data_IF_669194843424
#
_entry.id   IF_669194843424
#
_cell.length_a   1.000
_cell.length_b   1.000
_cell.length_c   1.000
_cell.angle_alpha   90.00
_cell.angle_beta   90.00
_cell.angle_gamma   90.00
#
_symmetry.space_group_name_H-M   'P 1'
#
loop_
_entity.id
_entity.type
_entity.pdbx_description
1 polymer ?
#
# COMPACT_ATOMS: atom_id res chain seq x y z
N UNK A 1 -50.55 -13.97 -19.61
CA UNK A 1 -49.16 -14.31 -19.39
C UNK A 1 -48.67 -13.51 -19.35
N UNK A 2 -48.06 -12.97 -18.54
CA UNK A 2 -46.91 -12.09 -17.93
C UNK A 2 -45.76 -12.51 -18.66
N UNK A 3 -45.19 -11.63 -19.58
CA UNK A 3 -43.91 -11.43 -19.74
C UNK A 3 -42.92 -10.42 -19.30
N UNK A 4 -41.97 -10.44 -18.15
CA UNK A 4 -41.42 -9.72 -17.29
C UNK A 4 -40.19 -9.72 -17.82
N UNK A 5 -39.85 -8.33 -19.08
CA UNK A 5 -38.67 -8.17 -19.65
C UNK A 5 -38.06 -6.85 -18.72
N UNK A 6 -37.30 -7.39 -17.48
CA UNK A 6 -35.75 -7.12 -16.39
C UNK A 6 -34.85 -6.67 -17.55
N UNK A 7 -35.12 -5.88 -18.03
CA UNK A 7 -33.87 -4.57 -18.77
C UNK A 7 -33.39 -3.94 -17.46
N UNK A 8 -32.61 -4.65 -16.99
CA UNK A 8 -31.89 -3.24 -16.14
C UNK A 8 -30.93 -2.46 -17.24
N UNK A 9 -31.43 -1.42 -17.46
CA UNK A 9 -30.59 -0.33 -18.05
C UNK A 9 -29.79 0.58 -16.93
N UNK A 10 -28.33 0.08 -17.20
CA UNK A 10 -27.37 0.96 -16.36
C UNK A 10 -27.42 2.38 -17.46
N UNK A 11 -28.05 3.30 -16.98
CA UNK A 11 -27.96 4.56 -17.63
C UNK A 11 -26.58 4.91 -16.98
N UNK A 12 -25.35 5.06 -17.27
CA UNK A 12 -24.35 5.99 -16.95
C UNK A 12 -24.74 7.28 -17.83
N UNK A 13 -24.91 8.22 -17.23
CA UNK A 13 -25.90 9.11 -17.88
C UNK A 13 -24.56 9.72 -17.88
N UNK A 14 -24.08 10.33 -19.50
CA UNK A 14 -22.81 11.30 -19.59
C UNK A 14 -22.90 12.75 -19.04
N UNK A 15 -24.11 12.94 -18.15
CA UNK A 15 -24.17 14.33 -16.97
C UNK A 15 -24.57 14.29 -15.83
N UNK A 16 -23.32 12.25 -15.11
CA UNK A 16 -23.14 12.14 -14.02
C UNK A 16 -21.66 13.00 -13.74
N UNK A 17 -22.29 13.99 -12.70
CA UNK A 17 -21.75 14.72 -11.98
C UNK A 17 -20.12 13.62 -11.43
N UNK A 18 -19.00 14.39 -11.92
CA UNK A 18 -17.84 13.35 -11.39
C UNK A 18 -17.64 13.77 -10.29
N UNK A 19 -18.34 12.73 -9.58
CA UNK A 19 -18.03 13.42 -7.48
C UNK A 19 -16.54 12.43 -7.16
N UNK A 20 -15.52 12.93 -7.24
CA UNK A 20 -14.26 12.01 -7.06
C UNK A 20 -14.51 12.02 -5.44
N UNK A 21 -14.21 10.56 -4.74
CA UNK A 21 -14.55 10.27 -3.65
C UNK A 21 -13.13 11.41 -2.73
N UNK A 22 -12.84 11.64 -1.63
CA UNK A 22 -12.10 12.11 -0.47
C UNK A 22 -10.86 11.43 -0.55
N UNK A 23 -10.95 10.09 -0.91
CA UNK A 23 -9.88 9.25 -0.83
C UNK A 23 -9.47 9.34 -2.37
N UNK A 24 -9.88 9.10 -3.72
CA UNK A 24 -9.46 9.37 -5.05
C UNK A 24 -8.81 10.75 -4.94
N UNK A 25 -9.57 11.49 -5.01
CA UNK A 25 -8.98 12.81 -4.52
C UNK A 25 -7.33 12.67 -3.91
N UNK A 26 -7.11 12.16 -2.69
CA UNK A 26 -5.90 11.74 -2.05
C UNK A 26 -4.76 11.22 -2.91
N UNK A 27 -5.12 10.56 -3.62
CA UNK A 27 -4.39 9.46 -4.72
C UNK A 27 -4.15 10.16 -5.85
N UNK A 28 -4.88 11.25 -6.31
CA UNK A 28 -4.46 12.33 -7.40
C UNK A 28 -3.25 13.16 -6.82
N UNK A 29 -3.82 13.76 -5.63
CA UNK A 29 -2.53 14.25 -4.99
C UNK A 29 -1.18 13.84 -5.09
N UNK A 30 -1.24 12.14 -4.27
CA UNK A 30 -0.08 11.11 -4.76
C UNK A 30 0.19 11.13 -5.38
N UNK A 31 0.04 11.06 -6.83
CA UNK A 31 0.35 10.84 -8.07
C UNK A 31 0.86 11.49 -8.74
N UNK A 32 0.55 13.03 -8.18
CA UNK A 32 0.78 14.39 -8.71
C UNK A 32 2.14 14.77 -7.83
N UNK A 33 2.84 13.84 -7.11
CA UNK A 33 3.75 13.91 -6.46
C UNK A 33 3.89 15.00 -4.94
N UNK A 34 3.35 15.43 -4.57
CA UNK A 34 2.71 16.22 -3.36
C UNK A 34 2.81 15.22 -1.92
N UNK A 35 3.69 14.90 -2.18
CA UNK A 35 3.98 13.54 -1.01
C UNK A 35 3.73 14.08 0.56
N UNK A 36 4.33 15.29 0.70
CA UNK A 36 4.40 15.99 2.21
C UNK A 36 3.01 16.48 2.60
N UNK A 37 1.79 16.60 1.70
CA UNK A 37 0.24 16.48 1.58
C UNK A 37 -0.04 15.29 2.32
N UNK A 38 0.16 13.72 1.61
CA UNK A 38 -0.05 12.51 1.76
C UNK A 38 0.55 12.23 3.30
N UNK A 39 1.74 12.89 3.68
CA UNK A 39 2.21 12.66 4.84
C UNK A 39 1.47 13.51 5.87
N UNK A 40 0.67 14.73 5.86
CA UNK A 40 0.11 15.60 6.42
C UNK A 40 -1.04 15.42 6.95
N UNK A 41 -2.25 14.94 5.75
CA UNK A 41 -3.34 14.17 6.20
C UNK A 41 -3.25 12.55 6.52
N UNK A 42 -1.82 12.66 6.34
CA UNK A 42 -1.58 10.81 7.24
C UNK A 42 -1.96 11.08 9.24
N UNK A 43 -1.21 12.49 9.19
CA UNK A 43 -0.79 12.94 10.87
C UNK A 43 -2.38 13.44 11.15
N UNK A 44 -3.02 13.55 10.48
CA UNK A 44 -4.68 13.80 11.21
C UNK A 44 -5.04 12.89 11.81
N UNK A 45 -4.89 11.53 11.48
CA UNK A 45 -4.69 10.40 12.38
C UNK A 45 -4.31 10.50 13.54
N UNK A 46 -4.82 10.93 14.54
CA UNK A 46 -3.96 11.37 16.20
C UNK A 46 -3.73 9.57 16.87
N UNK A 47 -4.92 9.01 16.46
CA UNK A 47 -4.69 7.45 17.47
C UNK A 47 -4.23 6.78 16.72
N UNK A 48 -3.01 6.06 17.50
CA UNK A 48 -3.09 4.80 16.71
C UNK A 48 -3.96 3.61 16.37
N UNK A 49 -4.94 3.71 16.94
CA UNK A 49 -6.16 3.18 16.86
C UNK A 49 -7.20 3.26 15.64
N UNK A 50 -7.76 2.73 14.79
CA UNK A 50 -8.78 3.47 14.52
C UNK A 50 -8.86 3.99 13.35
N UNK A 51 -7.20 3.22 12.17
CA UNK A 51 -7.16 3.36 10.59
C UNK A 51 -8.28 2.79 9.91
N UNK A 52 -8.85 2.60 10.41
CA UNK A 52 -9.59 1.72 8.98
C UNK A 52 -10.72 2.50 8.42
N UNK A 53 -11.22 2.73 6.90
CA UNK A 53 -11.63 3.96 6.23
C UNK A 53 -11.03 5.37 6.62
N UNK A 54 -9.82 5.43 7.45
CA UNK A 54 -9.18 6.69 7.35
C UNK A 54 -8.23 6.78 6.55
N UNK A 55 -7.49 7.69 5.99
CA UNK A 55 -6.83 8.03 4.61
C UNK A 55 -5.72 7.41 5.06
N UNK A 56 -4.93 7.50 6.74
CA UNK A 56 -3.75 6.94 7.06
C UNK A 56 -3.22 5.62 6.88
N UNK A 57 -3.89 4.60 6.61
CA UNK A 57 -3.63 3.06 5.83
C UNK A 57 -3.41 3.31 4.91
N UNK A 58 -3.82 3.90 3.78
CA UNK A 58 -3.91 4.04 1.90
C UNK A 58 -2.75 4.70 2.11
N UNK A 59 -2.68 6.32 2.90
CA UNK A 59 -0.90 7.06 2.68
C UNK A 59 0.41 6.16 3.27
N UNK A 60 -0.11 5.31 3.97
CA UNK A 60 1.29 4.97 4.82
C UNK A 60 1.79 3.26 3.27
N UNK A 61 0.82 2.58 2.89
CA UNK A 61 0.99 2.20 2.40
C UNK A 61 1.28 2.38 0.71
N UNK A 62 0.82 3.32 0.27
CA UNK A 62 1.52 4.20 -0.99
C UNK A 62 3.10 5.06 -0.31
N UNK A 63 3.47 5.33 0.64
CA UNK A 63 4.71 5.77 1.02
C UNK A 63 5.81 4.72 1.11
N UNK A 64 5.18 3.51 1.33
CA UNK A 64 6.35 2.45 1.20
C UNK A 64 6.12 2.08 0.14
N UNK A 65 5.48 2.18 -0.88
CA UNK A 65 5.67 1.51 -2.07
C UNK A 65 6.10 2.68 -3.05
N UNK A 66 6.08 3.51 -2.91
CA UNK A 66 7.07 4.96 -3.26
C UNK A 66 8.15 4.69 -2.84
N UNK A 67 8.46 4.44 -1.92
CA UNK A 67 9.85 4.73 -1.28
C UNK A 67 10.70 3.15 -1.70
N UNK A 68 10.31 2.39 -2.00
CA UNK A 68 10.74 0.62 -2.00
C UNK A 68 11.29 1.19 -3.65
N UNK A 69 13.07 1.02 -3.33
CA UNK A 69 13.77 1.56 -4.66
C UNK A 69 14.03 0.35 -5.45
N UNK A 70 13.73 -0.94 -5.21
CA UNK A 70 14.29 -2.32 -6.13
C UNK A 70 12.76 -2.31 -7.65
N UNK A 71 13.37 -2.80 -8.45
CA UNK A 71 12.16 -3.26 -8.78
C UNK A 71 11.21 -4.47 -9.23
N UNK A 72 12.03 -5.51 -8.09
CA UNK A 72 11.14 -6.59 -7.95
C UNK A 72 11.11 -6.76 -6.44
N UNK A 73 9.36 -6.53 -6.35
CA UNK A 73 9.23 -6.63 -4.77
C UNK A 73 9.16 -7.55 -4.00
N UNK A 74 8.98 -7.70 -2.83
CA UNK A 74 9.64 -8.66 -2.16
C UNK A 74 8.41 -8.80 -1.10
N UNK A 75 8.23 -10.10 -0.21
CA UNK A 75 6.91 -10.89 -0.11
C UNK A 75 6.28 -9.88 0.59
N UNK A 76 6.64 -9.12 1.37
CA UNK A 76 5.52 -7.89 2.20
C UNK A 76 5.21 -7.33 1.46
N UNK A 77 6.38 -6.45 0.72
CA UNK A 77 6.10 -5.20 -0.53
C UNK A 77 5.23 -5.72 -1.94
N UNK A 78 5.00 -6.96 -1.78
CA UNK A 78 4.21 -7.00 -3.15
C UNK A 78 2.87 -7.37 -1.86
N UNK A 79 2.60 -7.76 -1.26
CA UNK A 79 1.17 -7.55 -0.49
C UNK A 79 0.72 -6.94 -0.58
N UNK A 80 1.17 -5.16 -0.24
CA UNK A 80 1.44 -4.16 0.05
C UNK A 80 0.48 -3.55 -1.43
N UNK A 81 1.57 -3.78 -2.13
CA UNK A 81 1.23 -3.82 -4.07
C UNK A 81 0.27 -4.47 -4.50
N UNK A 82 -0.49 -5.84 -3.76
CA UNK A 82 -1.94 -5.58 -3.52
C UNK A 82 -2.95 -5.23 -3.47
N UNK A 83 -3.08 -5.23 -2.17
CA UNK A 83 -3.82 -3.94 -1.63
C UNK A 83 -4.46 -2.70 -1.80
N UNK A 84 -3.04 -1.87 -2.27
CA UNK A 84 -3.40 -0.74 -2.63
C UNK A 84 -3.80 -0.72 -4.31
N UNK A 85 -3.16 -1.70 -5.15
CA UNK A 85 -3.90 -2.24 -6.57
C UNK A 85 -5.69 -2.23 -6.44
N UNK A 86 -5.67 -3.15 -5.94
CA UNK A 86 -7.26 -3.52 -5.47
C UNK A 86 -8.28 -2.53 -4.93
N UNK A 87 -7.46 -1.57 -3.57
CA UNK A 87 -8.38 -0.15 -3.88
C UNK A 87 -8.14 0.54 -4.13
N UNK A 88 -7.74 0.77 -5.21
CA UNK A 88 -7.67 1.73 -6.53
C UNK A 88 -8.61 1.24 -7.53
N UNK A 89 -9.13 -0.13 -7.81
CA UNK A 89 -9.91 -0.31 -8.70
C UNK A 89 -8.88 -1.27 -9.56
N UNK A 90 -7.67 -1.08 -9.42
CA UNK A 90 -7.39 -1.28 -10.70
C UNK A 90 -6.63 -2.66 -11.48
N UNK A 91 -6.99 -3.61 -10.59
CA UNK A 91 -7.28 -5.16 -10.78
C UNK A 91 -8.54 -4.97 -11.13
N UNK A 92 -9.42 -4.67 -11.44
CA UNK A 92 -11.01 -4.68 -12.56
C UNK A 92 -10.63 -4.72 -13.80
N UNK A 93 -11.01 -5.95 -14.23
CA UNK A 93 -10.96 -6.81 -15.84
C UNK A 93 -11.39 -5.19 -17.08
N UNK A 94 -11.75 -3.83 -16.76
CA UNK A 94 -11.86 -3.01 -17.81
C UNK A 94 -10.12 -2.20 -17.81
N UNK A 95 -9.79 -2.06 -16.53
CA UNK A 95 -8.29 -1.08 -16.52
C UNK A 95 -7.80 -2.25 -17.19
N UNK A 96 -7.64 -3.10 -17.29
CA UNK A 96 -6.26 -4.45 -17.72
C UNK A 96 -6.69 -4.76 -19.15
N UNK A 97 -7.92 -4.35 -19.78
CA UNK A 97 -8.27 -4.68 -21.14
C UNK A 97 -7.29 -2.79 -21.96
N UNK A 98 -7.70 -1.81 -21.03
CA UNK A 98 -7.18 -0.28 -21.98
C UNK A 98 -5.79 -0.56 -21.79
N UNK A 99 -5.29 -1.29 -20.64
CA UNK A 99 -3.87 -1.04 -20.77
C UNK A 99 -3.06 -2.27 -21.60
N UNK A 100 -3.91 -3.06 -21.85
CA UNK A 100 -3.27 -3.96 -23.22
C UNK A 100 -3.18 -3.79 -24.00
N UNK A 101 -3.78 -2.48 -24.86
CA UNK A 101 -3.66 -2.09 -25.89
C UNK A 101 -2.79 -0.64 -26.11
N UNK A 102 -2.46 -0.18 -24.91
CA UNK A 102 -1.47 0.92 -24.86
C UNK A 102 0.21 -0.13 -25.03
N UNK A 103 0.96 -0.11 -25.68
CA UNK A 103 2.35 -0.09 -25.93
C UNK A 103 3.34 -0.29 -24.90
N UNK A 104 2.69 0.07 -23.40
CA UNK A 104 3.62 -0.01 -22.33
C UNK A 104 4.16 -1.06 -22.10
N UNK A 105 3.65 -2.54 -22.49
CA UNK A 105 3.81 -3.86 -22.03
C UNK A 105 4.70 -4.57 -23.38
N UNK A 106 6.42 -4.93 -23.17
CA UNK A 106 6.64 -5.81 -24.66
C UNK A 106 6.23 -7.04 -24.34
N UNK A 107 5.38 -7.34 -23.24
CA UNK A 107 5.44 -8.88 -23.04
C UNK A 107 3.85 -9.14 -23.00
N UNK A 108 2.88 -10.11 -23.91
CA UNK A 108 1.33 -10.32 -24.13
C UNK A 108 0.57 -10.32 -22.13
N UNK A 109 0.24 -9.15 -22.14
CA UNK A 109 -0.63 -8.47 -20.98
C UNK A 109 -1.41 -10.08 -20.50
N UNK A 110 -1.61 -11.19 -21.35
CA UNK A 110 -2.52 -12.26 -21.19
C UNK A 110 -1.67 -13.09 -19.97
N UNK A 111 -0.53 -12.90 -19.74
CA UNK A 111 0.19 -13.98 -18.47
C UNK A 111 0.08 -13.07 -17.47
N UNK A 112 0.35 -12.01 -17.17
CA UNK A 112 0.82 -11.67 -16.14
C UNK A 112 -0.60 -11.15 -15.16
N UNK A 113 -0.51 -11.21 -13.53
CA UNK A 113 -0.93 -10.85 -12.85
C UNK A 113 -1.16 -9.58 -12.64
N UNK A 114 -2.19 -9.06 -12.27
CA UNK A 114 -2.92 -7.41 -12.09
C UNK A 114 -2.08 -6.72 -11.36
N UNK A 115 -1.36 -7.27 -10.43
CA UNK A 115 -0.41 -6.83 -9.14
C UNK A 115 0.96 -6.54 -9.80
N UNK A 116 1.61 -7.29 -10.78
CA UNK A 116 2.74 -7.00 -11.46
C UNK A 116 2.71 -5.66 -12.59
N UNK A 117 1.52 -5.96 -13.24
CA UNK A 117 1.59 -4.52 -14.21
C UNK A 117 1.41 -3.59 -13.57
N UNK A 118 0.08 -3.53 -12.59
CA UNK A 118 0.10 -2.38 -11.73
C UNK A 118 1.73 -1.92 -10.91
N UNK A 119 2.45 -3.07 -10.31
CA UNK A 119 4.06 -2.35 -10.33
C UNK A 119 4.81 -1.99 -11.11
N UNK A 120 4.23 -2.35 -12.42
CA UNK A 120 5.37 -2.09 -13.43
C UNK A 120 5.25 -0.31 -14.05
N UNK A 121 3.59 -0.24 -14.40
CA UNK A 121 3.31 0.82 -13.89
C UNK A 121 4.00 1.81 -12.82
N UNK A 122 3.23 1.46 -11.59
CA UNK A 122 3.51 2.39 -10.22
C UNK A 122 5.64 2.69 -10.51
N UNK A 123 6.16 2.09 -11.00
CA UNK A 123 7.96 2.03 -11.32
C UNK A 123 7.73 3.50 -12.51
N UNK A 124 7.31 2.79 -13.02
CA UNK A 124 7.57 3.98 -14.68
C UNK A 124 7.11 5.42 -14.05
N UNK A 125 6.02 5.19 -13.43
CA UNK A 125 5.46 6.67 -12.92
C UNK A 125 6.37 7.28 -11.79
N UNK A 126 6.76 6.53 -10.66
CA UNK A 126 8.03 7.52 -9.83
C UNK A 126 9.12 7.86 -10.02
N UNK A 127 9.53 7.14 -11.72
CA UNK A 127 10.69 7.45 -12.31
C UNK A 127 10.29 9.34 -12.57
N UNK A 128 9.51 9.89 -12.83
CA UNK A 128 9.00 10.90 -12.82
C UNK A 128 9.01 11.71 -11.87
N UNK A 129 8.85 11.34 -10.31
CA UNK A 129 8.62 12.33 -9.24
C UNK A 129 10.29 11.72 -8.22
N UNK A 130 10.98 12.15 -8.48
CA UNK A 130 12.29 12.00 -7.47
C UNK A 130 12.37 12.76 -6.24
N UNK A 131 12.46 12.62 -5.54
CA UNK A 131 12.57 13.41 -4.66
C UNK A 131 14.57 13.00 -3.70
N UNK A 132 14.45 13.93 -3.06
CA UNK A 132 15.83 14.20 -2.41
C UNK A 132 16.45 12.47 -1.57
N UNK A 133 17.49 12.72 -0.97
CA UNK A 133 17.74 11.43 0.10
C UNK A 133 17.45 11.85 1.36
N UNK A 134 17.21 13.38 1.72
CA UNK A 134 17.37 13.74 2.87
C UNK A 134 15.62 13.59 2.98
N UNK A 135 14.81 14.32 1.93
CA UNK A 135 13.13 13.69 1.92
C UNK A 135 13.27 12.22 2.36
N UNK A 136 13.76 11.39 1.55
CA UNK A 136 13.54 10.12 1.78
C UNK A 136 13.89 9.21 2.88
N UNK A 137 15.34 9.60 3.49
CA UNK A 137 15.07 9.24 4.53
C UNK A 137 14.35 10.33 6.06
N UNK A 138 13.86 10.90 5.50
CA UNK A 138 12.41 12.00 6.80
C UNK A 138 11.71 11.22 6.54
N UNK A 139 11.07 10.85 5.41
CA UNK A 139 10.07 10.09 5.21
C UNK A 139 10.25 8.49 5.58
N UNK A 140 10.88 7.47 5.78
CA UNK A 140 11.22 6.75 5.97
C UNK A 140 11.73 6.95 7.90
N UNK A 141 12.30 7.72 7.91
CA UNK A 141 11.95 8.17 9.70
C UNK A 141 10.68 8.13 10.12
N UNK A 142 10.23 8.62 9.47
CA UNK A 142 8.21 9.29 9.58
C UNK A 142 7.67 7.62 9.69
N UNK A 143 7.51 6.92 8.61
CA UNK A 143 6.73 5.55 8.51
C UNK A 143 7.42 4.41 9.86
N UNK A 144 9.07 5.19 10.03
CA UNK A 144 9.10 3.76 11.45
C UNK A 144 8.06 4.23 12.98
N UNK A 145 8.33 6.02 12.79
CA UNK A 145 7.12 6.52 13.58
C UNK A 145 6.01 5.93 13.69
N UNK A 146 5.80 6.22 12.66
CA UNK A 146 3.95 5.62 12.65
C UNK A 146 3.76 4.37 12.45
N UNK A 147 4.42 3.47 12.53
CA UNK A 147 4.36 1.95 12.24
C UNK A 147 4.93 1.58 13.61
N UNK A 148 5.48 2.05 14.21
CA UNK A 148 5.61 1.78 15.61
C UNK A 148 4.31 2.23 16.86
N UNK A 149 4.43 3.36 16.53
CA UNK A 149 3.17 3.44 16.97
C UNK A 149 1.85 2.93 17.05
N UNK A 150 1.86 2.67 15.66
CA UNK A 150 0.02 1.85 15.30
C UNK A 150 0.72 0.32 16.07
N UNK A 151 1.78 -0.52 15.60
CA UNK A 151 1.92 -2.04 16.29
C UNK A 151 2.13 -1.66 17.61
N UNK A 152 2.61 -0.47 18.94
CA UNK A 152 2.03 -0.72 19.78
C UNK A 152 0.71 -0.43 20.57
N UNK A 153 -0.27 0.66 19.77
CA UNK A 153 -1.64 0.19 20.04
C UNK A 153 -2.08 -1.08 19.65
N UNK A 154 -1.84 -1.23 18.61
CA UNK A 154 -2.60 -2.77 18.56
C UNK A 154 -2.42 -3.87 19.37
N UNK A 155 -1.02 -4.05 19.33
CA UNK A 155 -0.21 -5.31 20.37
C UNK A 155 -0.46 -5.14 21.61
N UNK A 156 -0.08 -4.01 21.86
CA UNK A 156 -0.78 -3.59 23.76
C UNK A 156 -2.32 -3.83 24.34
N UNK A 157 -3.04 -3.00 23.23
CA UNK A 157 -4.21 -2.98 23.09
C UNK A 157 -5.03 -4.87 22.66
N UNK A 158 -4.20 -6.13 22.45
CA UNK A 158 -4.56 -7.24 22.44
C UNK A 158 -5.57 -6.97 20.65
N UNK A 159 -5.85 -6.53 20.11
CA UNK A 159 -6.33 -6.41 19.37
C UNK A 159 -5.60 -7.74 17.86
N UNK A 160 -6.10 -9.17 18.32
CA UNK A 160 -5.37 -10.64 17.47
C UNK A 160 -5.40 -10.03 16.19
N UNK A 161 -7.02 -9.73 15.81
CA UNK A 161 -7.41 -9.70 14.43
C UNK A 161 -6.74 -8.99 13.37
N UNK A 162 -5.83 -7.67 14.18
CA UNK A 162 -4.85 -7.08 13.78
C UNK A 162 -3.76 -7.51 13.45
N UNK A 163 -3.27 -8.35 13.75
CA UNK A 163 -1.58 -8.78 14.23
C UNK A 163 -1.47 -9.12 12.28
N UNK A 164 -1.64 -9.77 12.08
CA UNK A 164 -1.33 -10.06 10.82
C UNK A 164 -0.87 -8.59 9.70
N UNK A 165 -1.95 -7.30 10.07
CA UNK A 165 -1.69 -6.18 9.55
C UNK A 165 -0.79 -5.31 9.82
N UNK A 166 -0.56 -5.39 11.03
CA UNK A 166 0.40 -4.61 11.27
C UNK A 166 2.17 -5.42 11.07
N UNK A 167 1.81 -6.88 11.80
CA UNK A 167 2.96 -7.63 10.86
C UNK A 167 3.76 -7.48 9.79
N UNK A 168 2.38 -7.46 8.86
CA UNK A 168 2.94 -6.96 7.05
C UNK A 168 3.81 -5.63 6.78
N UNK A 169 3.17 -4.26 7.96
CA UNK A 169 3.75 -2.92 7.90
C UNK A 169 5.24 -3.19 8.19
N UNK A 170 5.68 -3.68 9.82
CA UNK A 170 7.13 -4.18 9.87
C UNK A 170 7.68 -4.71 8.92
N UNK A 171 7.31 -5.77 8.09
CA UNK A 171 8.03 -6.23 7.38
C UNK A 171 8.12 -5.77 5.87
N UNK A 172 7.51 -4.62 5.29
CA UNK A 172 6.77 -3.99 4.21
C UNK A 172 8.32 -2.95 4.93
N UNK A 173 8.06 -2.06 5.97
CA UNK A 173 9.51 -0.75 6.64
C UNK A 173 10.70 -1.41 6.08
N UNK A 174 10.81 -2.95 7.03
CA UNK A 174 11.99 -3.45 6.82
C UNK A 174 12.54 -3.59 5.17
N UNK A 175 11.69 -4.52 4.19
CA UNK A 175 12.21 -4.39 3.04
C UNK A 175 12.54 -3.21 2.34
N UNK A 176 12.25 -2.32 2.72
CA UNK A 176 11.78 -0.83 1.98
C UNK A 176 13.31 -0.42 2.50
N UNK A 177 13.72 -0.41 3.71
CA UNK A 177 14.62 -0.18 4.08
C UNK A 177 15.93 -0.83 3.26
N UNK A 178 15.53 -2.06 3.14
CA UNK A 178 17.12 -3.14 2.83
C UNK A 178 17.29 -2.68 1.17
N UNK A 179 16.26 -2.05 0.39
CA UNK A 179 16.03 -1.77 -1.04
C UNK A 179 16.76 -0.48 -1.15
N UNK A 180 16.66 0.38 0.11
CA UNK A 180 17.70 1.61 0.25
C UNK A 180 19.03 1.07 0.63
N UNK A 181 19.84 0.13 0.65
CA UNK A 181 20.88 -0.59 0.66
C UNK A 181 21.23 -0.69 2.24
N UNK A 182 19.95 -0.68 3.40
CA UNK A 182 20.66 -1.34 5.13
C UNK A 182 20.06 -2.29 5.06
N UNK A 183 21.49 -3.37 4.87
CA UNK A 183 21.59 -4.54 4.53
C UNK A 183 20.86 -5.08 5.95
N UNK A 184 19.95 -6.44 5.63
CA UNK A 184 19.51 -7.13 6.38
C UNK A 184 18.60 -6.38 7.85
N UNK A 185 18.17 -4.94 7.06
CA UNK A 185 17.20 -3.81 7.98
C UNK A 185 16.04 -4.99 8.01
N UNK A 186 15.21 -6.07 7.18
CA UNK A 186 14.34 -6.62 7.46
C UNK A 186 14.40 -7.44 8.56
N UNK A 187 15.44 -8.38 8.53
CA UNK A 187 15.68 -9.07 9.76
C UNK A 187 15.86 -8.45 10.90
N UNK A 188 16.38 -7.26 11.17
CA UNK A 188 16.66 -5.94 12.43
C UNK A 188 15.65 -5.45 12.36
N UNK A 189 14.59 -5.33 11.83
CA UNK A 189 13.12 -4.50 12.44
C UNK A 189 12.68 -5.70 12.91
N UNK A 190 12.07 -7.11 12.16
CA UNK A 190 11.73 -8.12 12.85
C UNK A 190 11.71 -8.70 14.10
N UNK A 191 13.33 -8.49 14.40
CA UNK A 191 13.83 -9.64 15.08
C UNK A 191 13.68 -8.07 16.55
N UNK A 192 13.70 -6.79 16.13
CA UNK A 192 13.40 -5.58 17.39
C UNK A 192 11.94 -5.84 17.59
N UNK A 193 10.77 -6.37 17.05
CA UNK A 193 9.48 -6.51 17.58
C UNK A 193 9.42 -7.94 18.23
N UNK A 194 10.19 -8.68 17.80
CA UNK A 194 9.87 -10.15 18.23
C UNK A 194 10.35 -10.23 19.96
N UNK A 195 11.46 -9.34 20.02
CA UNK A 195 12.35 -9.27 21.44
C UNK A 195 11.52 -7.98 22.22
N UNK A 196 10.86 -7.32 21.67
CA UNK A 196 9.42 -6.02 22.62
C UNK A 196 8.36 -6.90 22.58
N UNK A 197 8.03 -7.58 22.30
CA UNK A 197 6.83 -8.55 22.16
C UNK A 197 7.07 -10.23 22.70
N UNK A 198 7.68 -10.46 23.70
CA UNK A 198 8.17 -11.92 24.29
C UNK A 198 7.06 -12.67 24.30
N UNK A 199 6.20 -11.69 25.07
CA UNK A 199 4.88 -12.90 25.49
C UNK A 199 3.85 -13.06 24.52
N UNK A 200 3.54 -12.16 23.04
CA UNK A 200 2.48 -11.95 22.02
C UNK A 200 2.69 -13.23 21.06
N UNK A 201 2.37 -14.44 21.42
CA UNK A 201 3.41 -15.56 20.27
C UNK A 201 1.98 -15.75 19.60
N UNK A 202 1.14 -14.84 19.27
CA UNK A 202 0.22 -15.14 17.82
C UNK A 202 0.94 -13.89 17.41
N UNK A 203 1.11 -12.69 17.46
CA UNK A 203 1.99 -11.83 16.83
C UNK A 203 3.31 -12.31 16.62
N UNK A 204 4.21 -12.75 17.35
CA UNK A 204 5.34 -13.53 16.80
C UNK A 204 4.95 -14.28 15.83
N UNK A 205 3.93 -14.60 15.56
CA UNK A 205 3.33 -16.14 14.78
C UNK A 205 3.38 -14.97 13.25
N UNK A 206 3.22 -14.34 13.16
CA UNK A 206 2.70 -12.90 12.25
C UNK A 206 4.06 -12.76 11.84
N UNK A 207 4.88 -12.22 12.68
CA UNK A 207 6.44 -11.65 12.11
C UNK A 207 7.00 -12.78 11.73
N UNK A 208 6.67 -14.19 12.06
CA UNK A 208 7.83 -15.27 11.73
C UNK A 208 7.34 -15.34 10.13
N UNK A 209 6.07 -15.07 9.59
CA UNK A 209 5.44 -15.33 8.02
C UNK A 209 6.92 -14.70 7.22
N UNK A 210 7.66 -13.54 7.47
CA UNK A 210 8.11 -12.75 7.19
C UNK A 210 9.68 -12.94 7.44
N UNK A 211 9.68 -13.99 8.29
CA UNK A 211 11.46 -14.20 8.31
C UNK A 211 11.70 -15.32 6.70
N UNK A 212 12.69 -14.97 6.15
CA UNK A 212 12.77 -15.95 4.84
C UNK A 212 14.02 -17.01 5.48
#
# INVERSE_FOLDING_TARGET
MRVSDNHYNQHISEIAKNNITDIEYKYLYFFSGHFDMIKSWCMEQKSPLGWSGNFIGYGVDLLLLYLYADNNLRKASKKIAVQVSNRMGFNENNNLVFMKENSVFETEVSTQKGEEIFWSIFCLWKVNYAITVDDMNSYVKWLESVIDKRIDGIVGGKYRDKYNDVALLAAALGEVKESLGVKMAKSIVINRYLERYPRHSAFRGALKEYID
#
